data_IF_093987161555
#
_entry.id   IF_093987161555
#
_cell.length_a   1.000
_cell.length_b   1.000
_cell.length_c   1.000
_cell.angle_alpha   90.00
_cell.angle_beta   90.00
_cell.angle_gamma   90.00
#
_symmetry.space_group_name_H-M   'P 1'
#
loop_
_entity.id
_entity.type
_entity.pdbx_description
1 polymer ?
#
# COMPACT_ATOMS: atom_id res chain seq x y z
N UNK A 1 -12.88 1.65 -24.16
CA UNK A 1 -11.37 2.72 -24.62
C UNK A 1 -11.27 3.66 -23.95
N UNK A 2 -12.12 4.41 -23.85
CA UNK A 2 -12.09 5.79 -23.45
C UNK A 2 -12.25 5.82 -21.90
N UNK A 3 -13.19 5.03 -21.30
CA UNK A 3 -13.45 4.62 -19.74
C UNK A 3 -12.30 4.12 -19.25
N UNK A 4 -11.95 3.28 -20.04
CA UNK A 4 -10.91 2.30 -19.23
C UNK A 4 -9.63 2.86 -19.30
N UNK A 5 -9.49 3.70 -20.45
CA UNK A 5 -7.91 4.80 -20.42
C UNK A 5 -7.82 5.75 -19.34
N UNK A 6 -9.51 6.55 -18.78
CA UNK A 6 -9.45 7.08 -17.76
C UNK A 6 -9.34 6.33 -16.39
N UNK A 7 -10.18 5.28 -16.21
CA UNK A 7 -9.65 4.34 -15.19
C UNK A 7 -7.77 3.83 -14.62
N UNK A 8 -7.48 3.91 -15.57
CA UNK A 8 -6.05 3.40 -15.86
C UNK A 8 -5.30 5.04 -15.06
N UNK A 9 -5.34 5.60 -15.63
CA UNK A 9 -4.75 7.12 -15.80
C UNK A 9 -4.82 7.28 -13.97
N UNK A 10 -6.24 7.33 -12.97
CA UNK A 10 -6.72 7.44 -11.93
C UNK A 10 -6.00 6.46 -11.12
N UNK A 11 -6.08 5.32 -11.68
CA UNK A 11 -5.16 3.95 -10.37
C UNK A 11 -3.91 4.59 -10.51
N UNK A 12 -3.34 4.35 -11.35
CA UNK A 12 -1.68 5.00 -11.28
C UNK A 12 -1.29 6.52 -10.33
N UNK A 13 -2.50 7.66 -10.87
CA UNK A 13 -2.14 8.89 -9.93
C UNK A 13 -2.43 8.05 -8.64
N UNK A 14 -3.70 7.62 -8.12
CA UNK A 14 -3.78 7.39 -6.68
C UNK A 14 -2.95 6.55 -6.47
N UNK A 15 -1.94 5.59 -7.06
CA UNK A 15 -1.07 4.46 -6.44
C UNK A 15 0.14 4.89 -6.23
N UNK A 16 0.56 6.25 -6.77
CA UNK A 16 1.75 6.86 -6.59
C UNK A 16 1.24 7.58 -5.14
N UNK A 17 0.61 8.03 -5.15
CA UNK A 17 -0.05 9.10 -3.88
C UNK A 17 -0.18 7.90 -2.71
N UNK A 18 -0.73 6.71 -2.71
CA UNK A 18 -0.14 5.50 -1.98
C UNK A 18 0.62 5.56 -1.51
N UNK A 19 2.01 5.20 -2.37
CA UNK A 19 3.00 4.66 -2.53
C UNK A 19 3.92 5.79 -1.54
N UNK A 20 3.41 7.01 -1.65
CA UNK A 20 4.32 8.36 -1.13
C UNK A 20 3.81 8.01 0.07
N UNK A 21 2.64 8.03 0.64
CA UNK A 21 1.92 8.03 1.80
C UNK A 21 2.14 6.84 2.79
N UNK A 22 2.23 5.81 2.32
CA UNK A 22 2.75 4.51 2.97
C UNK A 22 4.59 4.68 3.02
N UNK A 23 5.17 5.80 2.35
CA UNK A 23 6.52 5.85 2.89
C UNK A 23 6.82 6.61 3.74
N UNK A 24 6.27 7.90 4.19
CA UNK A 24 6.12 8.75 4.82
C UNK A 24 5.70 7.90 6.25
N UNK A 25 4.46 7.68 6.38
CA UNK A 25 4.16 6.31 7.54
C UNK A 25 5.35 5.40 8.25
N UNK A 26 6.00 4.52 7.33
CA UNK A 26 7.07 3.45 7.51
C UNK A 26 8.18 4.19 7.79
N UNK A 27 8.54 5.33 7.68
CA UNK A 27 9.75 6.25 7.53
C UNK A 27 9.52 7.17 9.27
N UNK A 28 8.12 7.43 9.21
CA UNK A 28 7.86 7.63 11.18
C UNK A 28 7.99 6.65 11.82
N UNK A 29 7.87 5.03 11.14
CA UNK A 29 7.58 4.28 11.75
C UNK A 29 9.46 3.82 12.23
N UNK A 30 10.16 3.73 11.53
CA UNK A 30 11.73 3.48 11.48
C UNK A 30 12.35 4.68 12.23
N UNK A 31 11.68 5.83 12.38
CA UNK A 31 12.25 6.80 13.66
C UNK A 31 11.92 6.93 14.89
N UNK A 32 10.55 6.36 15.18
CA UNK A 32 9.79 5.98 16.45
C UNK A 32 10.77 4.42 16.89
N UNK A 33 10.67 3.65 16.34
CA UNK A 33 11.92 2.38 16.51
C UNK A 33 13.28 2.34 16.43
N UNK A 34 13.71 3.94 16.29
CA UNK A 34 15.69 3.30 16.07
C UNK A 34 16.19 3.51 17.25
N UNK A 35 16.05 3.11 18.53
CA UNK A 35 16.63 2.82 19.74
C UNK A 35 16.19 1.26 19.47
N UNK A 36 15.05 0.57 19.78
CA UNK A 36 15.31 -0.93 19.46
C UNK A 36 16.02 -1.03 18.20
N UNK A 37 16.00 -1.01 16.96
CA UNK A 37 16.55 -1.00 15.97
C UNK A 37 18.52 -1.12 16.30
N UNK A 38 18.72 0.06 17.08
CA UNK A 38 19.99 0.19 17.48
C UNK A 38 20.70 -1.20 18.68
N UNK A 39 20.03 -1.44 19.51
CA UNK A 39 20.13 -2.31 20.28
C UNK A 39 20.18 -4.15 19.70
N UNK A 40 19.01 -4.14 18.73
CA UNK A 40 19.15 -5.59 18.15
C UNK A 40 20.97 -5.95 17.40
N UNK A 41 21.22 -4.34 16.30
CA UNK A 41 22.40 -4.39 15.85
C UNK A 41 23.69 -4.41 17.11
N UNK A 42 23.32 -3.90 17.99
CA UNK A 42 24.32 -4.35 19.07
C UNK A 42 24.62 -5.63 19.52
N UNK A 43 23.51 -6.18 19.65
CA UNK A 43 23.03 -7.37 19.67
C UNK A 43 23.89 -8.17 18.72
N UNK A 44 24.16 -8.08 17.82
CA UNK A 44 24.43 -8.71 16.35
C UNK A 44 23.91 -8.85 15.46
N UNK A 45 22.69 -8.38 15.44
CA UNK A 45 21.62 -9.03 14.30
C UNK A 45 21.85 -8.32 12.69
N UNK A 46 21.83 -8.95 11.82
CA UNK A 46 22.79 -8.71 10.62
C UNK A 46 21.77 -7.75 9.96
N UNK A 47 22.41 -6.49 9.46
CA UNK A 47 21.16 -5.46 8.50
C UNK A 47 20.47 -6.17 7.39
N UNK A 48 20.56 -7.55 7.10
CA UNK A 48 19.20 -7.82 6.33
C UNK A 48 18.17 -8.47 7.14
N UNK A 49 18.17 -8.67 8.47
CA UNK A 49 17.11 -9.30 9.11
C UNK A 49 16.34 -8.06 9.49
N UNK A 50 16.68 -6.79 9.93
CA UNK A 50 16.08 -5.48 10.06
C UNK A 50 15.71 -4.84 8.68
N UNK A 51 16.30 -4.90 7.71
CA UNK A 51 15.50 -5.27 6.11
C UNK A 51 14.41 -5.79 6.04
N UNK A 52 14.84 -7.27 6.13
CA UNK A 52 13.86 -7.90 5.60
C UNK A 52 12.25 -7.73 6.83
N UNK A 53 12.13 -7.65 8.01
CA UNK A 53 11.97 -7.29 9.02
C UNK A 53 10.31 -6.62 8.34
N UNK A 54 11.28 -5.20 8.33
CA UNK A 54 10.32 -3.81 8.19
C UNK A 54 9.71 -4.26 6.68
N UNK A 55 10.65 -4.44 5.65
CA UNK A 55 9.58 -5.30 4.24
C UNK A 55 8.63 -5.99 4.82
N UNK A 56 8.54 -6.87 5.29
CA UNK A 56 7.49 -7.60 5.40
C UNK A 56 6.38 -7.31 5.92
N UNK A 57 6.55 -6.63 7.30
CA UNK A 57 5.80 -5.41 7.91
C UNK A 57 5.05 -5.01 7.43
N UNK A 58 5.68 -4.07 6.24
CA UNK A 58 4.68 -3.31 4.85
C UNK A 58 3.96 -3.92 4.17
N UNK A 59 4.43 -5.46 3.68
CA UNK A 59 3.39 -6.26 2.55
C UNK A 59 2.64 -6.57 3.57
N UNK A 60 2.84 -7.21 4.79
CA UNK A 60 1.35 -7.56 5.89
C UNK A 60 0.76 -6.40 5.75
N UNK A 61 0.95 -5.22 6.10
CA UNK A 61 -0.31 -3.90 6.24
C UNK A 61 -0.77 -3.81 5.01
N UNK A 62 0.18 -3.89 3.41
CA UNK A 62 -0.46 -3.83 2.55
C UNK A 62 -1.72 -4.81 2.13
N UNK A 63 -1.21 -5.80 2.40
CA UNK A 63 -2.53 -7.00 2.29
C UNK A 63 -3.74 -6.64 3.25
N UNK A 64 -3.50 -6.27 4.19
CA UNK A 64 -4.36 -6.14 5.14
C UNK A 64 -5.58 -4.99 4.56
N UNK A 65 -4.40 -3.83 4.15
CA UNK A 65 -5.53 -2.73 3.30
C UNK A 65 -5.91 -2.91 2.05
N UNK A 66 -4.81 -4.15 1.52
CA UNK A 66 -5.81 -5.03 -0.02
C UNK A 66 -7.28 -5.98 0.43
N UNK A 67 -7.65 -6.53 1.79
CA UNK A 67 -8.38 -6.93 2.06
C UNK A 67 -9.60 -6.26 2.56
N UNK A 68 -9.29 -4.66 2.95
CA UNK A 68 -10.52 -4.45 3.29
C UNK A 68 -10.92 -3.43 1.96
N UNK A 69 -9.97 -3.28 1.47
CA UNK A 69 -10.10 -2.40 0.23
C UNK A 69 -11.17 -3.05 -1.07
N UNK A 70 -10.99 -4.58 -1.02
CA UNK A 70 -11.88 -5.48 -1.46
C UNK A 70 -13.14 -5.96 -0.60
N UNK A 71 -12.89 -5.78 0.26
CA UNK A 71 -14.29 -5.99 1.52
C UNK A 71 -15.13 -4.40 0.86
N UNK A 72 -14.57 -3.26 1.03
CA UNK A 72 -15.34 -1.98 0.62
C UNK A 72 -15.63 -1.65 -1.02
N UNK A 73 -14.66 -2.52 -1.72
CA UNK A 73 -15.46 -2.24 -3.18
C UNK A 73 -16.33 -3.60 -3.57
N UNK A 74 -16.64 -4.46 -2.80
CA UNK A 74 -18.09 -5.47 -2.62
C UNK A 74 -18.83 -4.85 -2.30
N UNK A 75 -19.10 -3.85 -1.33
CA UNK A 75 -20.25 -3.03 -1.05
C UNK A 75 -20.29 -2.41 -2.00
N UNK A 76 -19.79 -1.79 -2.76
CA UNK A 76 -20.47 -0.81 -3.96
C UNK A 76 -21.24 -1.72 -5.08
N UNK A 77 -21.14 -2.91 -4.89
CA UNK A 77 -21.62 -3.62 -6.05
C UNK A 77 -23.28 -3.90 -5.24
N UNK A 78 -23.47 -3.72 -4.23
CA UNK A 78 -24.59 -3.52 -3.84
C UNK A 78 -25.67 -1.98 -4.42
N UNK A 79 -24.71 -1.30 -4.41
CA UNK A 79 -25.36 0.19 -5.14
C UNK A 79 -25.17 0.06 -6.44
N UNK A 80 -26.53 0.16 -7.19
CA UNK A 80 -26.80 -0.08 -8.22
C UNK A 80 -26.62 1.45 -8.99
N UNK A 81 -25.98 2.12 -9.49
CA UNK A 81 -25.98 3.50 -10.20
C UNK A 81 -26.46 3.41 -11.58
N UNK A 82 -27.81 3.84 -11.08
CA UNK A 82 -28.84 4.44 -12.74
C UNK A 82 -28.83 5.82 -13.06
N UNK A 83 -27.86 6.01 -13.81
CA UNK A 83 -27.86 7.69 -14.56
C UNK A 83 -28.87 7.67 -16.22
N UNK A 84 -29.57 8.77 -15.76
CA UNK A 84 -30.46 8.74 -16.97
C UNK A 84 -29.68 10.05 -18.10
N UNK A 85 -29.62 9.18 -19.41
CA UNK A 85 -29.37 10.09 -20.59
C UNK A 85 -30.35 11.40 -20.60
N UNK A 86 -30.02 12.69 -20.51
CA UNK A 86 -31.13 13.74 -20.74
C UNK A 86 -31.36 13.93 -22.49
N UNK A 87 -30.47 13.45 -23.29
CA UNK A 87 -30.40 13.59 -24.69
C UNK A 87 -31.37 12.46 -25.31
N UNK A 88 -31.09 11.19 -24.63
CA UNK A 88 -31.86 10.06 -25.23
C UNK A 88 -32.78 9.64 -24.46
N UNK A 89 -33.02 10.09 -23.08
CA UNK A 89 -34.04 9.20 -22.47
C UNK A 89 -34.09 8.06 -21.92
N UNK A 90 -32.50 7.22 -22.57
CA UNK A 90 -32.41 5.80 -21.88
C UNK A 90 -32.04 5.67 -20.76
N UNK A 91 -32.60 5.19 -19.99
CA UNK A 91 -31.26 4.31 -18.69
C UNK A 91 -30.39 3.76 -18.74
N UNK A 92 -29.06 4.46 -18.36
CA UNK A 92 -27.68 3.72 -18.19
C UNK A 92 -27.56 2.87 -17.24
N UNK A 93 -27.53 1.64 -16.65
CA UNK A 93 -27.38 1.52 -15.22
C UNK A 93 -26.22 0.62 -15.27
N UNK A 94 -25.25 0.95 -14.49
CA UNK A 94 -24.04 0.69 -14.10
C UNK A 94 -23.84 -0.12 -13.01
N UNK A 95 -23.39 -1.72 -13.46
CA UNK A 95 -23.32 -2.95 -12.46
C UNK A 95 -21.96 -2.56 -12.01
N UNK A 96 -21.10 -2.27 -11.35
CA UNK A 96 -19.92 -2.84 -11.23
C UNK A 96 -19.93 -4.09 -10.34
N UNK A 97 -18.88 -4.79 -11.31
CA UNK A 97 -19.27 -6.78 -11.15
C UNK A 97 -17.46 -6.86 -10.56
N UNK A 98 -17.52 -7.27 -9.57
CA UNK A 98 -15.91 -8.23 -9.34
C UNK A 98 -15.99 -9.26 -9.51
N UNK A 99 -14.65 -9.33 -10.35
CA UNK A 99 -14.29 -10.89 -10.38
C UNK A 99 -13.20 -11.42 -9.99
N UNK A 100 -13.11 -12.37 -9.80
CA UNK A 100 -12.40 -13.37 -8.91
C UNK A 100 -11.02 -13.29 -9.50
N UNK A 101 -10.69 -12.66 -10.50
CA UNK A 101 -9.66 -12.20 -11.08
C UNK A 101 -8.80 -10.82 -10.90
N UNK A 102 -10.28 -9.98 -10.71
CA UNK A 102 -10.06 -8.84 -10.22
C UNK A 102 -9.48 -8.17 -9.09
N UNK A 103 -10.00 -9.30 -8.08
CA UNK A 103 -9.42 -9.73 -6.61
C UNK A 103 -8.19 -10.24 -6.39
N UNK A 104 -7.57 -11.39 -7.56
CA UNK A 104 -6.17 -11.71 -7.53
C UNK A 104 -5.19 -10.66 -7.62
N UNK A 105 -5.96 -9.79 -9.07
CA UNK A 105 -4.55 -8.28 -9.28
C UNK A 105 -4.94 -7.81 -8.39
N UNK A 106 -5.79 -7.22 -7.61
CA UNK A 106 -5.45 -6.08 -6.64
C UNK A 106 -4.94 -6.61 -5.79
N UNK A 107 -4.61 -8.15 -5.12
CA UNK A 107 -3.89 -8.26 -3.83
C UNK A 107 -2.30 -8.52 -4.26
N UNK A 108 -2.13 -9.05 -5.52
CA UNK A 108 -0.94 -8.75 -6.54
C UNK A 108 -0.44 -7.31 -6.26
N UNK A 109 -1.12 -6.27 -6.85
CA UNK A 109 -0.72 -4.72 -6.70
C UNK A 109 -0.25 -4.69 -5.45
N UNK A 110 -1.20 -5.09 -4.21
CA UNK A 110 -1.25 -4.70 -2.89
C UNK A 110 -0.09 -4.98 -2.33
N UNK A 111 0.74 -6.26 -2.93
CA UNK A 111 1.80 -6.91 -2.09
C UNK A 111 2.84 -5.61 -3.32
N UNK A 112 2.94 -5.70 -4.68
CA UNK A 112 4.04 -4.93 -4.92
C UNK A 112 4.13 -3.66 -4.12
N UNK A 113 2.76 -2.62 -3.95
CA UNK A 113 2.87 -1.46 -3.60
C UNK A 113 3.40 -1.41 -2.28
N UNK A 114 2.80 -2.12 -1.40
CA UNK A 114 3.33 -2.88 0.18
C UNK A 114 5.06 -2.88 0.00
N UNK A 115 5.28 -3.36 -1.06
CA UNK A 115 7.13 -3.83 -1.16
C UNK A 115 7.91 -2.43 -1.65
N UNK A 116 7.13 -2.16 -2.51
CA UNK A 116 7.56 -0.42 -2.99
C UNK A 116 7.96 0.20 -2.16
N UNK A 117 6.61 0.67 -1.28
CA UNK A 117 6.48 1.87 -0.13
C UNK A 117 7.52 1.41 0.98
N UNK A 118 7.60 0.34 1.12
CA UNK A 118 8.61 -0.37 2.51
C UNK A 118 9.94 -0.48 1.94
N UNK A 119 10.27 -0.53 0.94
CA UNK A 119 11.90 -0.77 0.41
C UNK A 119 12.47 0.35 0.77
N UNK A 120 12.48 1.72 0.54
CA UNK A 120 13.47 2.61 0.99
C UNK A 120 13.45 2.83 2.19
N UNK A 121 12.63 2.86 3.40
CA UNK A 121 12.53 3.25 4.67
C UNK A 121 13.21 2.07 5.11
N UNK A 122 12.78 0.78 4.85
CA UNK A 122 13.60 -0.28 5.33
C UNK A 122 15.30 -0.41 5.23
N UNK A 123 15.33 -0.04 4.03
CA UNK A 123 16.88 0.12 3.81
C UNK A 123 17.66 1.00 4.76
N UNK A 124 16.65 2.42 4.50
CA UNK A 124 17.38 3.24 5.84
C UNK A 124 17.72 3.24 7.41
N UNK A 125 16.27 2.24 7.84
CA UNK A 125 16.41 1.41 8.95
C UNK A 125 17.63 0.21 8.74
N UNK A 126 18.05 -0.58 7.91
CA UNK A 126 18.94 -1.33 7.72
C UNK A 126 19.80 -0.59 7.81
N UNK A 127 20.57 0.38 7.58
CA UNK A 127 21.58 1.48 7.44
C UNK A 127 22.38 2.33 8.28
N UNK A 128 21.31 2.47 9.89
CA UNK A 128 21.80 3.68 10.64
C UNK A 128 22.88 3.07 11.23
N UNK A 129 23.52 4.01 11.75
CA UNK A 129 24.66 3.29 12.75
C UNK A 129 24.49 3.49 14.18
N UNK A 130 24.77 2.17 14.85
CA UNK A 130 24.63 1.64 16.35
C UNK A 130 25.14 3.03 17.03
N UNK A 131 26.23 3.52 16.34
CA UNK A 131 26.67 4.97 17.53
C UNK A 131 25.11 6.42 18.22
N UNK A 132 24.61 6.35 16.41
CA UNK A 132 23.23 7.27 16.78
C UNK A 132 22.11 6.61 17.21
N UNK A 133 22.01 5.83 17.40
CA UNK A 133 20.95 5.10 18.05
C UNK A 133 21.11 5.38 19.58
N UNK A 134 22.47 5.02 20.05
CA UNK A 134 22.43 5.20 21.44
C UNK A 134 22.89 6.54 22.04
N UNK A 135 23.03 8.08 21.00
CA UNK A 135 22.91 9.00 21.11
C UNK A 135 22.06 9.64 21.29
N UNK A 136 20.90 9.49 20.98
CA UNK A 136 19.90 10.28 20.78
C UNK A 136 18.33 9.89 22.36
N UNK A 137 19.12 10.17 23.00
CA UNK A 137 18.65 10.40 24.37
C UNK A 137 19.03 11.66 25.07
#
# INVERSE_FOLDING_TARGET
MFVEFIGLFVVIIFSFGASIGAMITMYAQVAARTREIGTLRALGFRRRAVLVSFVAESVILALLAGIVGCAGASLMQLASFTTMNFQTFSEMSFKFHMSPAVVVASMVFAVIMGFAGGLLPAMRAARMAIVQATRGG
#
